data_IF_217362431847
#
_entry.id   IF_217362431847
#
_cell.length_a   1.000
_cell.length_b   1.000
_cell.length_c   1.000
_cell.angle_alpha   90.00
_cell.angle_beta   90.00
_cell.angle_gamma   90.00
#
_symmetry.space_group_name_H-M   'P 1'
#
loop_
_entity.id
_entity.type
_entity.pdbx_description
1 polymer ?
#
# COMPACT_ATOMS: atom_id res chain seq x y z
N UNK A 1 -12.54 21.80 14.45
CA UNK A 1 -12.45 20.37 14.88
C UNK A 1 -11.09 19.69 14.21
N UNK A 2 -10.09 19.80 14.92
CA UNK A 2 -8.76 19.32 14.10
C UNK A 2 -8.91 17.64 14.64
N UNK A 3 -8.36 17.34 13.20
CA UNK A 3 -8.88 15.23 13.21
C UNK A 3 -7.18 14.95 14.29
N UNK A 4 -7.13 14.45 14.87
CA UNK A 4 -5.67 13.65 15.81
C UNK A 4 -5.17 13.05 15.04
N UNK A 5 -3.73 13.19 14.80
CA UNK A 5 -3.14 12.06 13.62
C UNK A 5 -2.71 10.92 14.76
N UNK A 6 -3.19 9.65 14.67
CA UNK A 6 -2.73 8.47 15.30
C UNK A 6 -1.49 8.57 15.77
N UNK A 7 -1.02 8.37 16.78
CA UNK A 7 0.43 7.66 17.15
C UNK A 7 0.99 6.40 16.77
N UNK A 8 2.17 6.15 16.07
CA UNK A 8 2.43 4.72 15.50
C UNK A 8 2.72 3.95 16.71
N UNK A 9 2.13 2.84 16.52
CA UNK A 9 2.55 1.97 17.34
C UNK A 9 3.61 0.81 17.25
N UNK A 10 4.56 0.86 16.12
CA UNK A 10 5.96 0.56 15.70
C UNK A 10 6.83 0.90 16.47
N UNK A 11 7.30 1.89 15.98
CA UNK A 11 8.62 2.54 16.79
C UNK A 11 8.21 3.29 18.16
N UNK A 12 8.57 2.83 18.62
CA UNK A 12 8.64 3.54 20.67
C UNK A 12 9.43 5.36 20.54
N UNK A 13 9.22 5.38 19.60
CA UNK A 13 9.87 7.32 19.16
C UNK A 13 9.18 8.18 19.59
N UNK A 14 7.63 8.00 19.77
CA UNK A 14 6.72 8.68 19.67
C UNK A 14 6.10 10.11 18.28
N UNK A 15 6.48 8.60 17.59
CA UNK A 15 5.85 8.88 16.09
C UNK A 15 4.44 9.31 15.73
N UNK A 16 4.20 9.58 14.70
CA UNK A 16 2.87 10.10 14.39
C UNK A 16 2.39 9.64 12.69
N UNK A 17 1.67 9.35 12.31
CA UNK A 17 0.85 8.70 11.49
C UNK A 17 0.34 9.77 10.51
N UNK A 18 0.68 9.85 9.37
CA UNK A 18 0.23 11.11 8.10
C UNK A 18 -0.46 10.10 7.14
N UNK A 19 -1.12 11.17 6.60
CA UNK A 19 -2.02 9.92 4.73
C UNK A 19 -1.07 10.71 3.47
N UNK A 20 -0.10 9.55 3.41
CA UNK A 20 0.96 9.63 2.59
C UNK A 20 0.23 8.78 0.72
N UNK A 21 0.72 9.24 -0.46
CA UNK A 21 0.97 8.28 -1.22
C UNK A 21 2.46 7.56 -1.50
N UNK A 22 2.32 6.15 -1.38
CA UNK A 22 3.27 5.36 -1.34
C UNK A 22 3.56 4.53 -2.54
N UNK A 23 4.76 3.74 -2.92
CA UNK A 23 4.94 2.71 -3.95
C UNK A 23 5.64 1.24 -3.01
N UNK A 24 4.15 0.64 -3.19
CA UNK A 24 4.59 -1.05 -2.89
C UNK A 24 5.16 -1.37 -4.10
N UNK A 25 6.04 -2.86 -3.09
CA UNK A 25 6.21 -3.47 -4.09
C UNK A 25 6.58 -5.11 -3.37
N UNK A 26 5.77 -5.66 -4.69
CA UNK A 26 5.91 -7.03 -3.97
C UNK A 26 6.55 -7.96 -5.03
N UNK A 27 7.68 -9.17 -4.37
CA UNK A 27 8.57 -10.01 -5.20
C UNK A 27 7.87 -10.94 -4.84
N UNK A 28 6.83 -11.67 -6.00
CA UNK A 28 6.45 -12.80 -6.30
C UNK A 28 7.32 -14.20 -6.75
N UNK A 29 8.77 -13.68 -7.14
CA UNK A 29 9.98 -15.20 -7.59
C UNK A 29 10.42 -14.90 -8.69
N UNK A 30 9.09 -14.50 -9.22
CA UNK A 30 8.89 -14.79 -11.27
C UNK A 30 8.48 -13.26 -11.59
N UNK A 31 7.82 -12.56 -10.70
CA UNK A 31 7.13 -10.90 -11.10
C UNK A 31 7.64 -10.20 -10.32
N UNK A 32 8.09 -9.25 -10.29
CA UNK A 32 8.08 -7.98 -9.31
C UNK A 32 6.95 -7.19 -9.58
N UNK A 33 6.06 -7.33 -9.12
CA UNK A 33 4.59 -5.91 -8.80
C UNK A 33 5.55 -4.53 -8.02
N UNK A 34 5.21 -3.68 -9.06
CA UNK A 34 5.35 -2.53 -8.04
C UNK A 34 4.10 -1.51 -8.17
N UNK A 35 3.37 -1.26 -7.16
CA UNK A 35 2.26 -0.29 -7.43
C UNK A 35 2.15 0.74 -6.83
N UNK A 36 1.61 1.91 -7.38
CA UNK A 36 2.14 3.36 -7.33
C UNK A 36 0.83 3.50 -6.81
N UNK A 37 1.29 5.06 -6.03
CA UNK A 37 0.12 5.91 -5.74
C UNK A 37 -0.98 5.57 -4.46
N UNK A 38 -0.45 4.16 -3.55
CA UNK A 38 -0.88 3.53 -2.91
C UNK A 38 -1.21 4.70 -1.97
N UNK A 39 -2.56 4.74 -1.28
CA UNK A 39 -3.14 4.98 0.27
C UNK A 39 -2.58 4.65 1.09
N UNK A 40 -1.45 5.48 2.32
CA UNK A 40 -1.38 4.69 3.15
C UNK A 40 -1.32 5.71 4.28
N UNK A 41 -0.62 5.56 5.67
CA UNK A 41 -0.33 5.82 7.42
C UNK A 41 0.94 5.91 7.04
N UNK A 42 1.70 6.92 6.84
CA UNK A 42 2.97 6.91 6.66
C UNK A 42 3.83 7.44 8.56
N UNK A 43 4.46 6.73 9.67
CA UNK A 43 5.13 7.11 10.84
C UNK A 43 6.12 8.41 9.53
N UNK A 44 5.63 9.60 10.80
CA UNK A 44 7.11 10.76 10.82
C UNK A 44 8.30 11.02 10.99
N UNK A 45 8.28 9.49 11.77
CA UNK A 45 9.97 9.07 12.75
C UNK A 45 10.82 8.24 11.70
N UNK A 46 9.88 6.77 12.09
CA UNK A 46 10.28 5.08 11.79
C UNK A 46 9.98 5.01 10.46
N UNK A 47 8.85 5.76 9.64
CA UNK A 47 8.80 5.11 8.51
C UNK A 47 7.77 4.18 7.93
N UNK A 48 7.25 3.42 8.91
CA UNK A 48 6.72 2.45 9.18
C UNK A 48 5.47 2.49 8.25
N UNK A 49 4.55 2.15 7.55
CA UNK A 49 3.80 2.19 7.01
C UNK A 49 2.50 1.18 6.91
N UNK A 50 1.06 1.94 6.61
CA UNK A 50 0.02 0.82 7.25
C UNK A 50 -1.26 1.07 6.64
N UNK A 51 -2.10 0.53 6.00
CA UNK A 51 -3.06 0.67 5.04
C UNK A 51 -4.06 0.12 5.61
N UNK A 52 -5.37 0.69 5.09
CA UNK A 52 -6.32 -0.13 5.40
C UNK A 52 -6.60 -1.21 4.74
N UNK A 53 -7.85 -1.74 5.70
CA UNK A 53 -7.88 -3.32 4.97
C UNK A 53 -8.26 -3.60 3.56
N UNK A 54 -9.56 -2.66 3.36
CA UNK A 54 -9.84 -2.44 1.72
C UNK A 54 -8.15 -2.00 0.47
N UNK A 55 -7.66 -0.98 1.09
CA UNK A 55 -6.19 -0.81 0.34
C UNK A 55 -5.50 -2.63 0.38
N UNK A 56 -5.21 -2.86 1.21
CA UNK A 56 -4.54 -4.27 1.58
C UNK A 56 -5.34 -5.52 0.57
N UNK A 57 -6.52 -5.75 0.64
CA UNK A 57 -6.93 -6.46 -0.15
C UNK A 57 -6.76 -6.59 -1.52
N UNK A 58 -7.13 -5.18 -2.00
CA UNK A 58 -6.78 -4.63 -3.26
C UNK A 58 -5.49 -4.97 -3.97
N UNK A 59 -4.50 -4.84 -3.21
CA UNK A 59 -3.05 -5.02 -3.14
C UNK A 59 -2.88 -6.34 -3.21
N UNK A 60 -3.33 -7.25 -2.97
CA UNK A 60 -3.46 -8.93 -2.77
C UNK A 60 -4.45 -9.25 -4.34
N UNK A 61 -5.42 -8.79 -4.92
CA UNK A 61 -5.77 -8.42 -5.88
C UNK A 61 -5.02 -8.55 -7.03
N UNK A 62 -4.34 -6.94 -7.14
CA UNK A 62 -3.09 -6.56 -7.79
C UNK A 62 -2.30 -7.63 -8.31
N UNK A 63 -1.72 -8.45 -6.92
CA UNK A 63 -0.65 -9.64 -7.21
C UNK A 63 -0.98 -10.71 -7.58
N UNK A 64 -2.20 -11.00 -7.47
CA UNK A 64 -2.84 -12.44 -7.86
C UNK A 64 -3.17 -12.42 -9.26
N UNK A 65 -3.52 -10.79 -9.89
CA UNK A 65 -3.70 -10.62 -11.22
C UNK A 65 -2.44 -10.84 -12.26
N UNK A 66 -1.29 -11.27 -11.27
CA UNK A 66 0.16 -11.15 -12.31
C UNK A 66 0.68 -12.65 -12.36
N UNK A 67 0.03 -13.11 -11.28
CA UNK A 67 0.62 -14.54 -11.26
C UNK A 67 0.30 -15.65 -12.54
N UNK A 68 -0.90 -15.49 -13.18
CA UNK A 68 -1.46 -15.99 -14.77
C UNK A 68 -0.93 -15.62 -16.03
N UNK A 69 0.30 -14.44 -15.86
CA UNK A 69 0.59 -14.12 -16.93
C UNK A 69 2.22 -14.35 -17.37
N UNK A 70 2.64 -15.03 -16.60
CA UNK A 70 4.47 -15.22 -16.32
C UNK A 70 4.96 -14.90 -17.67
N UNK A 71 5.57 -13.77 -17.86
CA UNK A 71 6.66 -13.85 -18.11
C UNK A 71 7.42 -12.88 -17.11
N UNK A 72 8.82 -13.36 -17.04
CA UNK A 72 9.69 -12.85 -16.06
C UNK A 72 10.04 -11.54 -15.71
N UNK A 73 9.42 -10.50 -14.94
CA UNK A 73 9.92 -9.39 -15.02
C UNK A 73 9.41 -8.34 -13.95
N UNK A 74 9.16 -6.79 -14.46
CA UNK A 74 9.05 -6.14 -13.43
C UNK A 74 7.16 -5.84 -14.03
N UNK A 75 6.18 -5.42 -13.41
CA UNK A 75 5.13 -4.49 -13.88
C UNK A 75 4.88 -3.91 -13.10
N UNK A 76 4.71 -2.94 -13.12
CA UNK A 76 4.23 -1.25 -12.91
C UNK A 76 2.99 -0.93 -13.16
N UNK A 77 2.15 -0.71 -12.06
CA UNK A 77 0.27 -0.58 -11.79
C UNK A 77 0.72 0.38 -10.83
N UNK A 78 -0.74 1.61 -11.30
CA UNK A 78 -1.07 2.65 -10.05
C UNK A 78 -2.29 2.37 -9.65
N UNK A 79 -2.33 2.37 -8.04
CA UNK A 79 -3.10 2.01 -7.64
C UNK A 79 -4.19 3.09 -7.95
N UNK A 80 -5.86 2.58 -8.28
CA UNK A 80 -6.83 3.34 -8.64
C UNK A 80 -7.88 3.10 -6.94
N UNK A 81 -8.27 3.79 -6.57
CA UNK A 81 -8.80 4.02 -5.53
C UNK A 81 -10.72 3.77 -6.02
N UNK A 82 -10.76 4.09 -7.57
CA UNK A 82 -11.81 3.59 -7.69
C UNK A 82 -12.64 2.07 -8.06
N UNK A 83 -11.67 1.49 -7.73
CA UNK A 83 -11.77 -0.15 -7.62
C UNK A 83 -12.56 -0.13 -6.32
N UNK A 84 -11.88 0.15 -5.09
CA UNK A 84 -12.56 0.02 -4.14
C UNK A 84 -13.85 0.56 -3.58
N UNK A 85 -13.86 1.99 -4.22
CA UNK A 85 -15.46 2.07 -3.88
C UNK A 85 -16.43 1.39 -5.14
N UNK A 86 -15.87 0.62 -5.49
CA UNK A 86 -17.18 -0.29 -6.55
C UNK A 86 -17.58 -1.75 -5.84
N UNK A 87 -17.15 -2.19 -4.49
CA UNK A 87 -16.97 -3.26 -3.70
C UNK A 87 -17.56 -3.02 -2.41
N UNK A 88 -18.69 -2.06 -2.16
CA UNK A 88 -18.95 -1.46 -1.09
C UNK A 88 -20.54 -1.21 -1.33
#
# INVERSE_FOLDING_TARGET
>A
MTAQRPQCAVCNLGGHLDDELITETDDTRAVIVVVRHVPAQVCDRCGTTTVTDEVAEELARIADAQQGNAVSGTVVVDFDQKQIAAAG
#
